data_IF_297791025940
#
_entry.id   IF_297791025940
#
_cell.length_a   1.000
_cell.length_b   1.000
_cell.length_c   1.000
_cell.angle_alpha   90.00
_cell.angle_beta   90.00
_cell.angle_gamma   90.00
#
_symmetry.space_group_name_H-M   'P 1'
#
loop_
_entity.id
_entity.type
_entity.pdbx_description
1 polymer ?
#
# COMPACT_ATOMS: atom_id res chain seq x y z
N UNK A 1 67.22 -137.55 48.23
CA UNK A 1 68.65 -137.14 49.23
C UNK A 1 68.04 -136.56 50.50
N UNK A 2 68.85 -137.39 51.12
CA UNK A 2 68.59 -137.41 52.65
C UNK A 2 69.04 -136.02 53.14
N UNK A 3 68.51 -135.30 54.07
CA UNK A 3 68.82 -133.85 54.70
C UNK A 3 70.53 -134.68 55.38
N UNK A 4 71.58 -133.42 55.46
CA UNK A 4 72.39 -133.50 56.20
C UNK A 4 71.99 -133.20 57.21
N UNK A 5 71.94 -134.21 58.31
CA UNK A 5 71.90 -133.56 59.41
C UNK A 5 73.02 -133.39 60.34
N UNK A 6 73.24 -131.87 60.17
CA UNK A 6 74.14 -131.47 60.88
C UNK A 6 73.95 -131.43 62.46
N UNK A 7 74.97 -131.54 63.24
CA UNK A 7 74.79 -131.76 64.79
C UNK A 7 74.95 -130.39 65.19
N UNK A 8 73.84 -130.51 66.39
CA UNK A 8 73.45 -129.48 66.84
C UNK A 8 74.83 -128.48 67.37
N UNK A 9 75.70 -128.52 68.01
CA UNK A 9 76.99 -128.10 68.26
C UNK A 9 77.57 -127.32 67.05
N UNK A 10 77.50 -127.99 65.94
CA UNK A 10 77.82 -127.33 64.46
C UNK A 10 76.91 -126.19 64.08
N UNK A 11 76.00 -126.34 64.32
CA UNK A 11 75.15 -124.95 64.22
C UNK A 11 74.93 -123.98 65.08
N UNK A 12 75.23 -124.17 66.38
CA UNK A 12 75.76 -123.31 67.50
C UNK A 12 76.84 -122.51 67.68
N UNK A 13 78.16 -122.99 67.24
CA UNK A 13 78.91 -122.55 66.62
C UNK A 13 79.26 -121.72 65.27
N UNK A 14 78.58 -121.65 64.18
CA UNK A 14 77.92 -121.35 63.16
C UNK A 14 77.24 -119.69 63.58
N UNK A 15 76.47 -120.06 64.15
CA UNK A 15 75.54 -119.20 65.09
C UNK A 15 76.91 -118.10 65.90
N UNK A 16 77.48 -118.64 66.62
CA UNK A 16 78.07 -117.52 67.46
C UNK A 16 79.25 -116.85 66.96
N UNK A 17 79.63 -117.49 65.56
CA UNK A 17 80.94 -117.32 64.37
C UNK A 17 80.15 -116.12 63.85
N UNK A 18 78.89 -116.46 63.21
CA UNK A 18 78.01 -115.09 62.88
C UNK A 18 77.62 -113.80 64.29
N UNK A 19 77.68 -114.23 64.75
CA UNK A 19 77.34 -113.02 65.97
C UNK A 19 78.95 -112.43 66.27
N UNK A 20 79.78 -113.11 66.48
CA UNK A 20 81.30 -112.54 67.09
C UNK A 20 81.78 -111.36 65.47
N UNK A 21 81.06 -112.00 64.43
CA UNK A 21 80.88 -110.58 63.05
C UNK A 21 80.22 -109.81 63.00
N UNK A 22 79.53 -109.44 64.12
CA UNK A 22 78.44 -108.39 63.72
C UNK A 22 77.20 -108.89 62.82
N UNK A 23 76.64 -109.47 62.28
CA UNK A 23 75.81 -110.40 61.54
C UNK A 23 74.52 -110.87 61.80
N UNK A 24 73.37 -110.37 61.15
CA UNK A 24 72.31 -110.87 61.85
C UNK A 24 72.45 -112.18 61.15
N UNK A 25 71.82 -113.06 62.58
CA UNK A 25 71.39 -114.64 62.42
C UNK A 25 70.16 -115.44 61.79
N UNK A 26 70.15 -115.26 60.53
CA UNK A 26 68.96 -116.06 59.97
C UNK A 26 69.51 -117.19 59.71
N UNK A 27 68.25 -117.98 59.58
CA UNK A 27 68.30 -119.50 59.32
C UNK A 27 69.09 -119.79 57.77
N UNK A 28 68.84 -118.47 56.78
CA UNK A 28 69.94 -118.83 55.42
C UNK A 28 70.98 -118.02 55.50
N UNK A 29 71.33 -118.00 56.72
CA UNK A 29 72.84 -116.78 57.26
C UNK A 29 73.38 -118.34 57.59
N UNK A 30 72.76 -119.10 58.93
CA UNK A 30 73.26 -120.58 59.02
C UNK A 30 73.64 -121.68 58.39
N UNK A 31 72.53 -121.44 57.18
CA UNK A 31 73.13 -122.51 56.59
C UNK A 31 73.95 -122.34 55.50
N UNK A 32 74.21 -120.82 55.06
CA UNK A 32 75.34 -119.82 54.67
C UNK A 32 76.88 -120.50 55.37
N UNK A 33 76.93 -120.27 56.54
CA UNK A 33 78.14 -120.57 57.50
C UNK A 33 78.56 -122.15 57.44
N UNK A 34 77.32 -123.00 57.94
CA UNK A 34 77.32 -124.66 58.05
C UNK A 34 77.66 -125.17 56.58
N UNK A 35 77.04 -124.88 55.63
CA UNK A 35 77.30 -125.23 54.19
C UNK A 35 76.12 -126.21 53.44
N UNK A 36 75.42 -126.47 54.16
CA UNK A 36 74.04 -127.08 53.72
C UNK A 36 72.94 -126.80 55.05
N UNK A 37 71.99 -127.56 54.39
CA UNK A 37 70.47 -128.22 55.39
C UNK A 37 69.49 -127.42 55.05
N UNK A 38 68.20 -127.66 55.61
CA UNK A 38 67.13 -127.02 56.19
C UNK A 38 67.11 -125.80 56.58
N UNK A 39 66.80 -124.30 56.49
CA UNK A 39 67.39 -122.83 57.01
C UNK A 39 66.34 -123.38 58.25
N UNK A 40 64.74 -124.13 58.12
CA UNK A 40 63.64 -123.76 59.29
C UNK A 40 64.30 -124.84 60.46
N UNK A 41 64.78 -125.86 60.15
CA UNK A 41 66.13 -126.65 61.01
C UNK A 41 66.98 -125.68 61.78
N UNK A 42 67.78 -125.39 60.69
CA UNK A 42 69.10 -124.31 61.72
C UNK A 42 68.66 -123.01 62.41
N UNK A 43 67.97 -122.55 61.82
CA UNK A 43 66.83 -121.22 62.63
C UNK A 43 66.25 -122.17 64.03
N UNK A 44 65.76 -123.04 63.86
CA UNK A 44 64.95 -123.76 64.97
C UNK A 44 65.89 -124.52 65.81
N UNK A 45 67.12 -124.52 65.94
CA UNK A 45 68.25 -125.14 66.70
C UNK A 45 68.80 -123.98 66.98
N UNK A 46 69.14 -123.35 66.51
CA UNK A 46 69.67 -121.97 66.81
C UNK A 46 68.71 -121.07 67.82
N UNK A 47 67.88 -120.79 67.37
CA UNK A 47 66.21 -120.29 68.09
C UNK A 47 66.05 -121.03 69.52
N UNK A 48 66.34 -122.26 69.46
CA UNK A 48 66.82 -123.51 70.94
C UNK A 48 67.96 -123.07 71.34
N UNK A 49 68.91 -122.92 70.90
CA UNK A 49 70.33 -122.60 71.98
C UNK A 49 69.93 -121.30 72.20
N UNK A 50 69.53 -120.39 71.65
CA UNK A 50 68.92 -118.79 71.95
C UNK A 50 68.31 -119.13 73.16
N UNK A 51 67.16 -120.05 73.12
CA UNK A 51 66.05 -120.16 74.01
C UNK A 51 66.57 -121.02 75.25
N UNK A 52 67.63 -121.71 75.22
CA UNK A 52 67.82 -122.65 75.95
C UNK A 52 69.11 -121.56 76.84
N UNK A 53 69.40 -120.63 76.12
CA UNK A 53 70.90 -119.25 76.76
C UNK A 53 69.55 -118.70 77.63
N UNK A 54 68.89 -118.35 76.98
CA UNK A 54 67.62 -117.65 77.03
C UNK A 54 66.58 -118.31 78.23
N UNK A 55 67.16 -119.64 78.73
CA UNK A 55 66.76 -119.67 79.92
C UNK A 55 67.23 -118.42 80.20
N UNK A 56 66.61 -117.40 80.69
CA UNK A 56 66.02 -116.87 81.78
C UNK A 56 65.69 -117.91 82.64
N UNK A 57 66.45 -118.66 83.52
CA UNK A 57 66.33 -119.08 84.51
C UNK A 57 65.21 -117.08 84.87
N UNK A 58 63.88 -117.50 85.15
CA UNK A 58 63.25 -116.69 86.15
C UNK A 58 63.40 -117.55 87.34
N UNK A 59 64.74 -116.68 87.65
CA UNK A 59 64.97 -116.11 89.26
C UNK A 59 63.34 -115.40 89.37
N UNK A 60 62.52 -116.33 90.08
CA UNK A 60 61.41 -115.79 90.97
C UNK A 60 61.88 -114.46 91.28
N UNK A 61 61.34 -113.11 90.30
CA UNK A 61 61.61 -112.28 90.17
C UNK A 61 61.15 -112.21 91.77
N UNK A 62 62.32 -111.79 92.62
CA UNK A 62 61.90 -112.25 94.11
C UNK A 62 60.74 -110.88 94.06
N UNK A 63 59.62 -111.12 94.20
CA UNK A 63 58.16 -110.32 94.36
C UNK A 63 58.82 -109.61 95.31
N UNK A 64 59.13 -108.43 94.59
CA UNK A 64 59.43 -106.59 94.93
C UNK A 64 59.11 -107.20 96.30
N UNK A 65 60.05 -107.15 97.57
CA UNK A 65 59.61 -106.98 98.60
C UNK A 65 58.49 -106.64 98.91
N UNK A 66 57.45 -107.10 100.00
CA UNK A 66 56.06 -105.94 99.17
C UNK A 66 56.51 -104.46 99.52
N UNK A 67 56.96 -104.21 100.51
CA UNK A 67 57.28 -102.82 100.97
C UNK A 67 57.99 -102.12 99.53
N UNK A 68 58.95 -102.61 98.17
CA UNK A 68 59.31 -101.91 97.89
C UNK A 68 57.97 -102.05 96.44
N UNK A 69 57.43 -102.91 96.09
CA UNK A 69 55.90 -103.38 94.94
C UNK A 69 55.04 -102.10 95.83
N UNK A 70 54.80 -102.05 96.73
CA UNK A 70 53.75 -100.99 97.36
C UNK A 70 54.10 -99.69 97.08
N UNK A 71 55.93 -99.47 97.05
CA UNK A 71 56.21 -98.25 96.95
C UNK A 71 56.15 -97.71 95.02
N UNK A 72 56.29 -98.87 94.54
CA UNK A 72 56.17 -98.85 92.92
C UNK A 72 54.80 -98.27 92.44
N UNK A 73 53.94 -98.76 93.10
CA UNK A 73 52.65 -98.96 93.10
C UNK A 73 51.94 -97.21 93.51
N UNK A 74 52.74 -97.18 94.59
CA UNK A 74 52.37 -95.69 94.96
C UNK A 74 52.64 -94.60 94.46
N UNK A 75 54.08 -94.84 94.07
CA UNK A 75 55.02 -93.95 92.89
C UNK A 75 53.97 -93.59 91.90
N UNK A 76 53.54 -94.85 91.00
CA UNK A 76 53.04 -95.01 89.64
C UNK A 76 51.44 -94.11 89.65
N UNK A 77 50.46 -94.59 90.88
CA UNK A 77 49.29 -94.02 91.14
C UNK A 77 50.04 -92.17 91.74
N UNK A 78 50.96 -91.87 92.26
CA UNK A 78 51.21 -90.87 92.78
C UNK A 78 51.28 -90.25 90.96
N UNK A 79 51.86 -90.70 89.94
CA UNK A 79 52.31 -90.26 88.94
C UNK A 79 51.26 -90.06 88.00
N UNK A 80 50.65 -90.93 87.77
CA UNK A 80 49.43 -90.51 87.10
C UNK A 80 48.33 -89.95 87.46
N UNK A 81 47.77 -89.72 88.82
CA UNK A 81 47.32 -88.37 89.63
C UNK A 81 47.93 -87.15 89.03
N UNK A 82 49.57 -87.00 89.73
CA UNK A 82 49.70 -86.02 88.74
C UNK A 82 49.97 -85.76 87.43
N UNK A 83 49.74 -86.91 86.61
CA UNK A 83 49.88 -86.49 84.78
C UNK A 83 48.32 -86.51 84.87
N UNK A 84 47.20 -86.87 85.39
CA UNK A 84 46.19 -86.55 85.24
C UNK A 84 45.63 -84.80 85.30
N UNK A 85 46.28 -84.44 87.12
CA UNK A 85 45.96 -83.31 87.09
C UNK A 85 46.49 -81.87 86.48
N UNK A 86 47.90 -81.95 85.71
CA UNK A 86 48.52 -81.16 84.32
C UNK A 86 47.55 -81.71 83.45
N UNK A 87 47.18 -82.73 82.61
CA UNK A 87 46.37 -82.83 81.82
C UNK A 87 44.72 -82.03 81.75
N UNK A 88 44.40 -81.83 83.12
CA UNK A 88 42.88 -80.86 83.56
C UNK A 88 43.29 -79.17 83.58
N UNK A 89 45.18 -78.86 83.94
CA UNK A 89 45.29 -77.70 84.12
C UNK A 89 45.48 -76.95 82.56
N UNK A 90 46.22 -78.25 81.71
CA UNK A 90 46.43 -77.63 80.15
C UNK A 90 45.52 -77.46 79.83
N UNK A 91 44.47 -78.11 79.76
CA UNK A 91 42.98 -78.01 79.22
C UNK A 91 41.86 -77.22 79.36
N UNK A 92 42.13 -76.43 80.54
CA UNK A 92 41.66 -75.39 81.10
C UNK A 92 42.31 -74.56 80.95
N UNK A 93 43.72 -74.40 80.89
CA UNK A 93 44.24 -73.12 79.87
C UNK A 93 43.83 -73.12 78.02
N UNK A 94 43.44 -74.18 78.02
CA UNK A 94 43.48 -74.41 76.42
C UNK A 94 41.91 -73.90 75.96
N UNK A 95 41.44 -74.16 76.86
CA UNK A 95 39.57 -73.82 76.82
C UNK A 95 39.65 -72.16 77.35
N UNK A 96 40.45 -71.67 78.33
CA UNK A 96 40.42 -70.37 78.44
C UNK A 96 41.17 -69.52 77.34
N UNK A 97 41.97 -70.30 76.26
CA UNK A 97 42.90 -69.48 75.77
C UNK A 97 41.59 -69.25 74.10
N UNK A 98 40.79 -70.48 74.17
CA UNK A 98 39.72 -70.86 72.99
C UNK A 98 39.13 -69.33 72.96
N UNK A 99 38.13 -69.23 74.10
CA UNK A 99 36.85 -68.81 74.62
C UNK A 99 37.34 -67.03 74.69
N UNK A 100 38.70 -66.67 75.12
CA UNK A 100 39.42 -65.19 74.88
C UNK A 100 39.51 -64.97 73.05
N UNK A 101 40.13 -66.11 72.25
CA UNK A 101 40.03 -66.04 71.15
C UNK A 101 38.60 -65.67 70.22
N UNK A 102 37.75 -66.31 70.70
CA UNK A 102 36.39 -66.55 69.97
C UNK A 102 36.06 -65.10 70.54
N UNK A 103 35.76 -64.89 71.83
CA UNK A 103 35.40 -63.42 72.47
C UNK A 103 36.10 -62.35 71.07
N UNK A 104 37.19 -62.09 70.94
CA UNK A 104 38.31 -61.51 70.27
C UNK A 104 37.92 -61.00 68.55
N UNK A 105 37.51 -62.48 68.59
CA UNK A 105 36.81 -62.63 66.83
C UNK A 105 35.45 -61.89 66.80
N UNK A 106 34.40 -62.21 67.86
CA UNK A 106 33.17 -61.84 68.16
C UNK A 106 32.94 -60.39 67.92
N UNK A 107 33.85 -60.26 68.71
CA UNK A 107 34.33 -58.54 69.04
C UNK A 107 34.70 -57.39 67.61
N UNK A 108 35.75 -58.31 66.96
CA UNK A 108 36.37 -57.53 66.02
C UNK A 108 35.31 -57.87 64.84
N UNK A 109 34.67 -58.75 64.30
CA UNK A 109 33.80 -59.05 63.71
C UNK A 109 32.07 -58.24 64.15
N UNK A 110 32.05 -57.95 65.38
CA UNK A 110 31.08 -56.89 65.82
C UNK A 110 31.09 -55.48 65.18
N UNK A 111 32.60 -55.13 65.18
CA UNK A 111 33.46 -53.87 65.49
C UNK A 111 33.49 -53.79 63.60
N UNK A 112 33.82 -54.58 62.77
CA UNK A 112 33.78 -54.46 61.09
C UNK A 112 32.06 -54.82 60.86
N UNK A 113 31.16 -54.80 61.45
CA UNK A 113 30.17 -55.03 60.79
C UNK A 113 29.66 -53.71 60.88
N UNK A 114 29.78 -53.13 62.33
CA UNK A 114 29.03 -51.80 62.56
C UNK A 114 29.73 -51.03 61.72
N UNK A 115 30.60 -50.98 61.70
CA UNK A 115 31.56 -50.01 60.45
C UNK A 115 31.20 -50.15 58.91
N UNK A 116 30.93 -51.12 57.77
CA UNK A 116 30.18 -51.51 57.10
C UNK A 116 28.69 -50.79 56.82
N UNK A 117 27.90 -51.28 58.11
CA UNK A 117 26.20 -50.57 58.38
C UNK A 117 26.36 -49.27 58.45
N UNK A 118 28.01 -48.60 58.99
CA UNK A 118 27.91 -47.11 58.80
C UNK A 118 28.49 -46.36 57.54
N UNK A 119 29.24 -47.44 56.59
CA UNK A 119 29.38 -47.02 55.34
C UNK A 119 28.38 -46.96 54.81
N UNK A 120 27.60 -48.46 54.41
CA UNK A 120 26.13 -48.17 53.98
C UNK A 120 25.29 -47.30 54.35
N UNK A 121 25.24 -46.56 55.20
CA UNK A 121 24.17 -45.81 55.42
C UNK A 121 24.74 -44.28 54.71
N UNK A 122 26.15 -44.31 54.76
CA UNK A 122 26.66 -42.58 54.66
C UNK A 122 26.74 -42.50 53.15
N UNK A 123 26.71 -44.30 52.18
CA UNK A 123 26.65 -44.40 50.90
C UNK A 123 25.10 -44.19 50.57
N UNK A 124 24.35 -44.06 51.20
CA UNK A 124 22.52 -44.59 51.01
C UNK A 124 22.08 -42.85 50.52
N UNK A 125 22.80 -42.32 52.18
CA UNK A 125 23.02 -41.22 51.74
C UNK A 125 23.43 -40.16 51.09
N UNK A 126 24.52 -40.57 49.92
CA UNK A 126 24.80 -40.03 49.17
C UNK A 126 24.02 -40.26 47.84
N UNK A 127 23.62 -41.41 47.75
CA UNK A 127 22.54 -41.39 46.67
C UNK A 127 20.91 -40.66 46.67
N UNK A 128 20.54 -40.93 47.48
CA UNK A 128 19.30 -39.93 48.15
C UNK A 128 19.66 -38.55 47.96
N UNK A 129 21.06 -38.49 48.08
CA UNK A 129 21.13 -36.58 48.04
C UNK A 129 21.63 -36.46 46.21
N UNK A 130 21.74 -37.20 45.46
CA UNK A 130 22.49 -37.51 44.02
C UNK A 130 21.23 -37.79 43.50
N UNK A 131 19.93 -38.40 44.03
CA UNK A 131 18.80 -38.14 43.29
C UNK A 131 18.15 -36.99 43.36
N UNK A 132 18.06 -36.37 44.60
CA UNK A 132 17.41 -35.17 44.61
C UNK A 132 17.49 -33.90 43.23
N UNK A 133 19.36 -34.11 43.75
CA UNK A 133 19.95 -33.33 42.42
C UNK A 133 19.50 -33.58 40.98
N UNK A 134 19.39 -34.73 40.88
CA UNK A 134 19.09 -35.44 39.36
C UNK A 134 17.46 -34.72 38.93
N UNK A 135 17.00 -34.87 39.92
CA UNK A 135 15.51 -34.35 39.76
C UNK A 135 15.07 -33.28 39.35
N UNK A 136 16.45 -32.55 40.19
CA UNK A 136 16.23 -30.79 40.18
C UNK A 136 16.81 -30.44 38.64
N UNK A 137 17.88 -31.13 38.59
CA UNK A 137 18.56 -30.80 37.39
C UNK A 137 17.57 -30.90 35.89
N UNK A 138 16.56 -31.89 36.05
CA UNK A 138 16.01 -32.51 35.09
C UNK A 138 14.35 -31.51 35.09
N UNK A 139 14.09 -31.30 36.30
CA UNK A 139 12.87 -30.01 36.35
C UNK A 139 13.44 -29.23 35.67
N UNK A 140 14.78 -28.32 35.96
CA UNK A 140 15.20 -27.24 35.26
C UNK A 140 15.31 -27.37 33.63
N UNK A 141 15.92 -28.72 33.43
CA UNK A 141 15.82 -28.97 31.99
C UNK A 141 14.74 -28.96 31.25
N UNK A 142 13.36 -29.62 31.86
CA UNK A 142 12.41 -29.63 31.17
C UNK A 142 11.87 -28.23 31.24
N UNK A 143 11.35 -27.09 32.42
CA UNK A 143 11.65 -25.66 32.17
C UNK A 143 12.32 -24.79 31.16
N UNK A 144 13.13 -25.48 30.82
CA UNK A 144 14.36 -24.59 29.61
C UNK A 144 14.04 -25.14 28.28
N UNK A 145 13.43 -26.19 28.02
CA UNK A 145 12.55 -26.88 27.00
C UNK A 145 11.54 -25.97 26.72
N UNK A 146 10.47 -26.00 27.89
CA UNK A 146 9.27 -25.16 27.37
C UNK A 146 9.45 -23.76 27.07
N UNK A 147 10.36 -23.12 28.00
CA UNK A 147 11.04 -21.72 27.58
C UNK A 147 11.18 -21.63 26.21
N UNK A 148 12.04 -22.44 25.69
CA UNK A 148 13.09 -22.44 24.29
C UNK A 148 11.75 -22.58 22.83
N UNK A 149 11.01 -23.69 23.23
CA UNK A 149 9.51 -23.59 22.53
C UNK A 149 8.80 -22.72 22.43
N UNK A 150 8.31 -22.27 23.23
CA UNK A 150 7.22 -20.93 23.51
C UNK A 150 8.30 -19.70 22.79
N UNK A 151 9.42 -19.79 23.05
CA UNK A 151 10.54 -18.52 22.31
C UNK A 151 10.80 -18.79 20.88
N UNK A 152 10.53 -20.03 20.19
CA UNK A 152 10.16 -20.49 18.89
C UNK A 152 8.93 -20.10 18.01
N UNK A 153 8.08 -20.70 18.96
CA UNK A 153 6.58 -19.90 18.73
C UNK A 153 5.89 -18.39 18.59
N UNK A 154 6.87 -17.76 19.75
CA UNK A 154 7.21 -16.50 19.59
C UNK A 154 7.76 -15.96 18.27
N UNK A 155 8.43 -16.30 17.95
CA UNK A 155 9.42 -16.52 16.85
C UNK A 155 9.14 -16.30 15.68
N UNK A 156 8.18 -17.93 15.35
CA UNK A 156 7.04 -18.14 14.38
C UNK A 156 6.31 -17.05 13.90
N UNK A 157 5.53 -16.55 14.97
CA UNK A 157 4.46 -15.24 15.00
C UNK A 157 5.06 -14.02 14.50
N UNK A 158 6.21 -13.53 14.93
CA UNK A 158 7.13 -12.84 14.33
C UNK A 158 7.43 -12.69 13.10
N UNK A 159 7.81 -13.68 12.35
CA UNK A 159 8.19 -13.86 11.28
C UNK A 159 6.62 -14.01 10.62
N UNK A 160 5.61 -14.24 10.69
CA UNK A 160 4.24 -14.32 9.97
C UNK A 160 3.64 -12.65 9.95
N UNK A 161 4.08 -12.20 11.18
CA UNK A 161 3.38 -10.88 11.40
C UNK A 161 4.29 -9.92 10.41
N UNK A 162 6.04 -10.24 10.26
CA UNK A 162 6.69 -9.33 9.61
C UNK A 162 6.45 -9.53 7.96
N UNK A 163 6.46 -10.75 7.57
CA UNK A 163 5.89 -10.98 6.04
C UNK A 163 4.22 -10.51 5.53
N UNK A 164 3.48 -10.43 7.03
CA UNK A 164 2.52 -10.02 6.63
C UNK A 164 2.40 -7.98 6.53
N UNK A 165 3.25 -7.67 7.11
CA UNK A 165 3.72 -6.11 7.61
C UNK A 165 4.20 -5.93 6.11
N UNK A 166 5.44 -6.68 5.41
CA UNK A 166 6.05 -6.57 3.96
C UNK A 166 4.91 -6.22 3.06
N UNK A 167 3.98 -7.41 3.05
CA UNK A 167 3.18 -7.58 1.88
C UNK A 167 2.38 -6.26 1.73
N UNK A 168 1.54 -5.76 3.05
CA UNK A 168 1.06 -4.37 3.21
C UNK A 168 1.81 -3.48 2.85
N UNK A 169 3.04 -3.45 3.08
CA UNK A 169 4.10 -2.28 2.44
C UNK A 169 4.22 -2.18 1.26
N UNK A 170 4.49 -3.76 0.76
CA UNK A 170 4.49 -3.60 -1.14
C UNK A 170 3.32 -3.37 -1.79
N UNK A 171 1.98 -3.71 -1.05
CA UNK A 171 0.80 -3.66 -1.60
C UNK A 171 0.20 -2.11 -1.30
N UNK A 172 0.91 -1.06 -0.62
CA UNK A 172 0.66 0.10 -0.51
C UNK A 172 1.84 1.18 -1.65
N UNK A 173 3.03 0.71 -1.70
CA UNK A 173 4.03 1.16 -2.30
C UNK A 173 3.67 1.18 -3.81
N UNK A 174 2.81 0.11 -4.23
CA UNK A 174 2.29 -0.49 -5.68
C UNK A 174 1.26 1.08 -6.14
N UNK A 175 0.07 0.52 -5.18
CA UNK A 175 -0.85 2.01 -4.64
C UNK A 175 -0.21 2.90 -5.28
N UNK A 176 0.69 3.52 -4.64
CA UNK A 176 1.39 4.85 -4.98
C UNK A 176 1.88 5.35 -5.73
N UNK A 177 2.93 4.43 -6.40
CA UNK A 177 3.30 4.42 -7.63
C UNK A 177 2.41 4.39 -8.68
N UNK A 178 0.97 4.06 -8.80
CA UNK A 178 -0.11 4.10 -9.60
C UNK A 178 -0.88 5.26 -9.50
N UNK A 179 -0.99 5.66 -8.49
CA UNK A 179 -1.51 7.49 -7.87
C UNK A 179 -0.58 8.06 -8.47
N UNK A 180 1.09 7.47 -8.46
CA UNK A 180 1.74 8.66 -8.83
C UNK A 180 1.47 9.20 -10.71
N UNK A 181 1.94 7.87 -10.99
CA UNK A 181 1.94 8.04 -12.71
C UNK A 181 0.57 8.56 -12.82
N UNK A 182 -0.60 8.08 -12.35
CA UNK A 182 -2.37 8.75 -12.47
C UNK A 182 -1.79 10.37 -12.31
N UNK A 183 -1.65 10.74 -11.12
CA UNK A 183 -1.20 12.42 -11.27
C UNK A 183 -0.62 12.89 -12.15
N UNK A 184 0.43 12.48 -12.51
CA UNK A 184 1.06 12.65 -13.92
C UNK A 184 0.77 12.49 -15.03
N UNK A 185 0.07 11.66 -15.56
CA UNK A 185 -0.51 11.50 -16.62
C UNK A 185 -1.52 12.40 -16.65
N UNK A 186 -2.61 13.17 -15.58
CA UNK A 186 -3.38 13.98 -15.49
C UNK A 186 -2.97 15.52 -15.36
N UNK A 187 -1.73 15.99 -14.86
CA UNK A 187 -0.96 16.96 -14.84
C UNK A 187 -0.80 17.33 -16.32
N UNK A 188 0.05 15.99 -16.93
CA UNK A 188 0.36 16.90 -18.51
C UNK A 188 -0.93 16.59 -19.34
N UNK A 189 -2.62 16.09 -19.25
CA UNK A 189 -3.51 16.38 -19.93
C UNK A 189 -4.06 17.44 -19.85
N UNK A 190 -3.96 18.36 -18.09
CA UNK A 190 -4.25 19.86 -17.92
C UNK A 190 -3.54 20.90 -18.83
N UNK A 191 -1.97 20.31 -18.27
CA UNK A 191 -0.84 21.25 -19.48
C UNK A 191 -1.54 21.00 -20.60
N UNK A 192 -1.82 20.28 -21.48
CA UNK A 192 -1.75 19.89 -23.00
C UNK A 192 -3.25 20.67 -23.16
N UNK A 193 -4.46 20.80 -22.58
CA UNK A 193 -5.55 21.63 -22.33
C UNK A 193 -5.05 23.19 -22.10
N UNK A 194 -3.99 23.38 -20.99
CA UNK A 194 -4.24 24.91 -20.98
C UNK A 194 -3.36 25.34 -22.56
N UNK A 195 -2.74 24.66 -22.82
CA UNK A 195 -2.19 25.05 -23.99
C UNK A 195 -2.71 25.52 -25.03
N UNK A 196 -3.43 23.97 -25.55
CA UNK A 196 -4.97 24.48 -26.66
C UNK A 196 -5.82 25.78 -26.24
N UNK A 197 -6.18 26.00 -25.11
CA UNK A 197 -6.98 26.93 -24.58
C UNK A 197 -6.29 28.45 -25.01
N UNK A 198 -5.07 28.40 -24.45
CA UNK A 198 -4.15 29.59 -24.64
C UNK A 198 -4.17 29.71 -26.41
N UNK A 199 -4.28 28.49 -27.17
CA UNK A 199 -3.81 29.04 -28.68
C UNK A 199 -5.11 29.12 -28.94
N UNK A 200 -6.12 28.93 -28.95
CA UNK A 200 -7.54 29.04 -29.06
C UNK A 200 -7.82 30.46 -29.39
N UNK A 201 -7.48 31.23 -27.73
CA UNK A 201 -7.66 32.23 -27.15
C UNK A 201 -6.89 33.40 -27.89
N UNK A 202 -5.46 33.15 -28.65
CA UNK A 202 -4.57 34.03 -29.37
C UNK A 202 -5.20 33.56 -30.67
N UNK A 203 -5.51 32.68 -31.03
CA UNK A 203 -6.40 32.79 -32.10
C UNK A 203 -7.55 33.76 -32.49
N UNK A 204 -8.52 33.39 -31.61
CA UNK A 204 -9.86 34.29 -31.53
C UNK A 204 -9.17 35.90 -31.08
N UNK A 205 -7.97 36.17 -30.59
CA UNK A 205 -8.04 37.31 -30.11
C UNK A 205 -7.58 38.68 -31.61
N UNK A 206 -6.56 37.58 -32.33
CA UNK A 206 -6.01 37.79 -34.03
C UNK A 206 -7.02 38.06 -34.75
N UNK A 207 -8.34 37.13 -34.73
CA UNK A 207 -9.84 36.74 -35.84
C UNK A 207 -10.41 38.07 -34.82
N UNK A 208 -10.70 38.44 -34.11
CA UNK A 208 -10.88 39.77 -33.65
C UNK A 208 -10.20 41.08 -33.70
N UNK A 209 -9.82 41.31 -33.78
CA UNK A 209 -8.53 42.34 -33.74
C UNK A 209 -8.84 42.38 -35.67
N UNK A 210 -8.23 41.23 -36.31
CA UNK A 210 -8.88 41.15 -37.68
C UNK A 210 -10.37 41.94 -38.33
N UNK A 211 -11.16 41.56 -37.76
CA UNK A 211 -12.64 41.93 -37.95
C UNK A 211 -12.41 43.38 -37.45
N UNK A 212 -12.33 43.55 -36.32
CA UNK A 212 -12.09 45.00 -36.33
C UNK A 212 -11.66 46.26 -37.32
N UNK A 213 -10.18 45.71 -37.71
CA UNK A 213 -9.70 46.32 -38.35
C UNK A 213 -10.33 46.54 -39.85
N UNK A 214 -11.27 45.49 -40.30
CA UNK A 214 -12.10 45.00 -41.51
C UNK A 214 -13.21 46.03 -41.23
N UNK A 215 -13.92 45.99 -40.09
CA UNK A 215 -15.01 47.41 -39.88
C UNK A 215 -14.97 48.52 -39.43
N UNK A 216 -13.62 48.92 -38.90
CA UNK A 216 -12.87 50.72 -39.54
C UNK A 216 -12.49 51.11 -40.63
N UNK A 217 -12.12 49.75 -41.71
CA UNK A 217 -11.89 50.27 -43.14
C UNK A 217 -12.99 50.27 -43.48
N UNK A 218 -14.24 49.35 -42.77
CA UNK A 218 -15.52 49.14 -44.24
C UNK A 218 -15.84 51.02 -43.92
N UNK A 219 -16.44 51.36 -42.48
CA UNK A 219 -16.71 52.10 -42.17
C UNK A 219 -16.28 53.54 -42.39
N UNK A 220 -14.87 53.41 -42.78
CA UNK A 220 -14.24 54.76 -43.52
C UNK A 220 -14.63 54.61 -44.70
N UNK A 221 -14.63 53.77 -45.71
CA UNK A 221 -14.72 53.73 -47.09
C UNK A 221 -16.34 54.39 -47.52
N UNK A 222 -17.48 53.81 -46.64
CA UNK A 222 -18.57 54.13 -46.41
C UNK A 222 -18.88 55.77 -46.19
N UNK A 223 -18.38 55.88 -45.21
CA UNK A 223 -18.38 57.41 -45.14
C UNK A 223 -17.97 58.22 -46.15
N UNK A 224 -16.34 57.69 -46.66
CA UNK A 224 -15.95 58.44 -47.84
C UNK A 224 -17.03 58.41 -48.84
N UNK A 225 -17.46 57.14 -49.55
CA UNK A 225 -18.91 57.21 -50.68
C UNK A 225 -19.94 57.93 -50.08
N UNK A 226 -20.30 57.83 -48.99
CA UNK A 226 -21.79 59.16 -48.42
C UNK A 226 -21.34 60.72 -48.48
N UNK A 227 -20.00 60.68 -48.20
CA UNK A 227 -19.53 62.00 -48.74
C UNK A 227 -19.03 62.35 -49.93
N UNK A 228 -18.66 61.51 -51.01
CA UNK A 228 -18.72 61.77 -52.13
C UNK A 228 -20.19 61.45 -52.88
N UNK A 229 -21.49 60.77 -52.65
CA UNK A 229 -22.64 60.86 -52.81
C UNK A 229 -23.35 62.25 -52.45
N UNK A 230 -23.01 62.85 -51.02
CA UNK A 230 -23.48 64.30 -50.79
C UNK A 230 -22.96 65.10 -51.86
N UNK A 231 -21.95 65.14 -51.91
CA UNK A 231 -21.02 66.18 -52.81
C UNK A 231 -21.83 66.15 -54.21
N UNK A 232 -22.11 65.01 -54.91
CA UNK A 232 -22.85 64.60 -55.84
C UNK A 232 -24.05 64.97 -55.96
N UNK A 233 -25.20 64.84 -55.09
CA UNK A 233 -26.27 65.12 -54.73
C UNK A 233 -26.42 66.70 -54.85
N UNK A 234 -25.05 67.19 -53.43
CA UNK A 234 -25.49 68.48 -53.74
C UNK A 234 -24.86 69.26 -55.09
N UNK A 235 -24.13 69.06 -56.06
CA UNK A 235 -23.51 69.29 -56.97
C UNK A 235 -24.69 69.53 -58.31
N UNK A 236 -25.36 68.11 -58.00
CA UNK A 236 -26.62 67.93 -59.34
C UNK A 236 -28.03 68.92 -58.61
N UNK A 237 -28.08 69.11 -57.49
CA UNK A 237 -28.86 69.90 -56.72
C UNK A 237 -28.74 71.25 -57.21
N UNK A 238 -27.28 72.00 -57.11
CA UNK A 238 -27.20 73.58 -57.76
C UNK A 238 -27.16 73.76 -59.24
N UNK A 239 -26.58 72.44 -59.95
CA UNK A 239 -26.92 72.43 -61.25
C UNK A 239 -28.64 73.37 -61.55
N UNK A 240 -29.40 71.58 -61.15
CA UNK A 240 -31.06 71.99 -61.16
C UNK A 240 -31.38 73.45 -60.62
N UNK A 241 -31.29 73.19 -59.84
CA UNK A 241 -31.43 75.05 -59.06
C UNK A 241 -31.30 76.36 -60.04
N UNK A 242 -30.04 76.03 -60.68
CA UNK A 242 -29.40 76.80 -61.47
C UNK A 242 -30.15 76.77 -62.63
N UNK A 243 -30.60 75.96 -63.55
CA UNK A 243 -31.55 75.83 -64.44
C UNK A 243 -32.60 75.92 -64.27
N UNK A 244 -33.01 75.47 -62.64
CA UNK A 244 -34.56 76.00 -63.01
C UNK A 244 -34.77 77.76 -62.92
N UNK A 245 -33.51 78.42 -62.72
CA UNK A 245 -33.56 79.56 -62.19
C UNK A 245 -33.35 80.23 -63.55
N UNK A 246 -32.31 79.89 -63.97
CA UNK A 246 -32.54 80.13 -66.04
C UNK A 246 -34.04 80.09 -66.62
N UNK A 247 -34.41 79.00 -66.56
CA UNK A 247 -35.63 78.66 -67.12
C UNK A 247 -36.88 79.82 -66.50
N UNK A 248 -36.85 80.25 -64.89
CA UNK A 248 -37.59 81.13 -64.41
C UNK A 248 -37.10 82.45 -64.63
N UNK A 249 -35.98 82.95 -65.22
CA UNK A 249 -35.38 84.45 -65.91
C UNK A 249 -35.67 84.13 -67.11
N UNK A 250 -36.18 83.62 -68.17
CA UNK A 250 -36.44 83.52 -69.07
C UNK A 250 -37.73 83.31 -69.32
N UNK A 251 -38.81 82.55 -68.57
CA UNK A 251 -39.75 82.58 -68.27
C UNK A 251 -40.54 84.51 -68.20
N UNK A 252 -39.96 84.85 -67.12
CA UNK A 252 -40.05 85.99 -67.00
C UNK A 252 -39.56 87.15 -67.89
N UNK A 253 -38.22 86.54 -68.91
CA UNK A 253 -38.15 87.83 -70.06
C UNK A 253 -39.55 87.38 -70.88
N UNK A 254 -40.14 86.65 -71.07
CA UNK A 254 -40.72 85.91 -72.31
C UNK A 254 -42.77 86.90 -71.63
N UNK A 255 -42.40 86.83 -70.53
CA UNK A 255 -43.76 87.62 -69.59
C UNK A 255 -43.60 89.07 -70.16
N UNK A 256 -42.01 89.51 -69.66
CA UNK A 256 -42.40 90.81 -69.94
C UNK A 256 -41.57 90.94 -71.45
N UNK A 257 -41.60 90.71 -72.27
CA UNK A 257 -41.81 90.92 -74.03
C UNK A 257 -43.47 90.75 -74.24
N UNK A 258 -44.11 89.75 -73.93
CA UNK A 258 -45.73 89.35 -74.08
C UNK A 258 -46.07 90.73 -73.37
N UNK A 259 -45.58 91.06 -72.01
CA UNK A 259 -46.30 92.29 -71.47
C UNK A 259 -45.82 93.55 -72.52
N UNK A 260 -44.89 93.62 -72.96
CA UNK A 260 -44.22 95.07 -74.29
C UNK A 260 -44.99 94.47 -75.59
N UNK A 261 -45.53 93.27 -75.97
CA UNK A 261 -45.85 93.16 -77.09
C UNK A 261 -47.75 93.92 -76.80
N UNK A 262 -48.17 93.31 -76.07
CA UNK A 262 -49.69 93.59 -75.57
C UNK A 262 -49.77 95.22 -75.16
N UNK A 263 -48.91 95.56 -74.78
CA UNK A 263 -48.70 97.37 -74.83
C UNK A 263 -48.73 97.94 -76.18
N UNK A 264 -47.71 97.53 -76.76
CA UNK A 264 -48.20 97.49 -78.01
C UNK A 264 -48.88 97.75 -78.90
N UNK A 265 -49.82 96.78 -78.88
CA UNK A 265 -51.26 96.07 -79.73
C UNK A 265 -51.90 97.02 -79.39
N UNK A 266 -52.29 97.01 -77.77
CA UNK A 266 -53.28 98.27 -77.01
C UNK A 266 -52.96 99.82 -77.18
N UNK A 267 -51.58 99.98 -78.06
CA UNK A 267 -51.77 100.97 -78.45
C UNK A 267 -51.80 101.64 -79.68
N UNK A 268 -51.67 100.48 -80.42
CA UNK A 268 -52.09 100.36 -82.15
C UNK A 268 -53.23 100.60 -82.23
N UNK A 269 -54.10 99.46 -81.16
CA UNK A 269 -55.93 99.56 -81.42
C UNK A 269 -56.25 101.20 -80.85
N UNK A 270 -55.36 101.81 -79.87
CA UNK A 270 -55.87 103.03 -79.77
C UNK A 270 -55.83 104.06 -80.91
N UNK A 271 -54.34 103.89 -81.19
CA UNK A 271 -54.34 104.75 -82.50
C UNK A 271 -55.09 104.47 -83.95
N UNK A 272 -55.77 103.27 -83.74
CA UNK A 272 -57.08 102.99 -85.29
C UNK A 272 -57.87 103.48 -84.48
N UNK A 273 -58.47 103.50 -83.35
CA UNK A 273 -59.54 104.04 -83.01
C UNK A 273 -59.97 105.58 -82.94
N UNK A 274 -58.49 106.10 -82.71
CA UNK A 274 -58.42 107.82 -82.61
C UNK A 274 -58.65 108.08 -84.38
N UNK A 275 -58.17 107.40 -85.10
CA UNK A 275 -58.13 107.30 -86.68
C UNK A 275 -59.78 106.99 -86.95
N UNK A 276 -60.58 106.30 -86.62
CA UNK A 276 -61.58 106.43 -86.99
C UNK A 276 -62.59 107.33 -86.03
N UNK A 277 -62.02 107.61 -84.97
CA UNK A 277 -63.35 108.79 -84.37
C UNK A 277 -62.78 109.69 -84.85
N UNK A 278 -61.80 110.34 -85.83
CA UNK A 278 -61.68 111.52 -86.39
C UNK A 278 -62.73 111.94 -87.85
N UNK A 279 -62.65 110.63 -88.06
CA UNK A 279 -63.50 109.97 -89.60
C UNK A 279 -64.74 110.44 -89.53
N UNK A 280 -65.46 110.10 -88.31
CA UNK A 280 -66.53 110.45 -87.89
C UNK A 280 -66.96 111.09 -87.59
N UNK A 281 -66.02 112.11 -86.40
CA UNK A 281 -65.97 113.62 -86.71
C UNK A 281 -66.61 114.48 -88.05
N UNK A 282 -65.29 114.07 -88.97
CA UNK A 282 -65.76 114.93 -89.79
C UNK A 282 -66.88 114.95 -90.88
N UNK A 283 -67.76 113.26 -90.84
CA UNK A 283 -68.84 113.27 -91.27
C UNK A 283 -69.73 113.98 -90.78
N UNK A 284 -69.76 113.73 -89.26
CA UNK A 284 -70.82 115.00 -88.07
C UNK A 284 -70.83 116.55 -88.96
N UNK A 285 -70.09 116.99 -88.87
CA UNK A 285 -69.17 118.45 -88.84
C UNK A 285 -70.28 118.95 -90.56
N UNK A 286 -70.16 117.86 -91.50
CA UNK A 286 -70.48 117.82 -92.66
C UNK A 286 -71.87 118.17 -92.92
N UNK A 287 -72.57 117.01 -92.13
CA UNK A 287 -74.04 117.32 -92.12
C UNK A 287 -74.87 118.21 -91.08
N UNK A 288 -73.72 118.46 -89.98
CA UNK A 288 -74.29 120.08 -89.64
C UNK A 288 -74.35 120.54 -90.45
N UNK A 289 -73.33 121.15 -91.46
CA UNK A 289 -73.50 122.21 -92.55
C UNK A 289 -74.86 122.10 -93.00
N UNK A 290 -75.31 121.29 -93.81
CA UNK A 290 -75.90 120.98 -94.92
C UNK A 290 -77.24 121.24 -94.35
N UNK A 291 -77.64 120.73 -92.79
CA UNK A 291 -78.66 120.71 -92.26
C UNK A 291 -78.98 122.78 -91.53
N UNK A 292 -77.88 122.98 -91.57
CA UNK A 292 -77.83 124.58 -91.45
C UNK A 292 -78.34 125.56 -92.65
N UNK A 293 -77.54 124.87 -93.94
CA UNK A 293 -78.27 125.59 -95.31
C UNK A 293 -80.24 125.44 -95.72
N UNK A 294 -80.19 124.48 -95.49
CA UNK A 294 -81.98 123.83 -95.62
C UNK A 294 -82.49 125.04 -94.92
N UNK A 295 -82.52 125.27 -93.50
CA UNK A 295 -83.13 125.85 -92.55
C UNK A 295 -83.06 127.16 -92.97
N UNK A 296 -82.12 127.84 -93.48
CA UNK A 296 -82.13 129.37 -93.81
C UNK A 296 -83.20 129.53 -95.17
N UNK A 297 -82.94 128.52 -95.83
CA UNK A 297 -83.72 128.63 -97.32
C UNK A 297 -85.35 128.20 -97.29
N UNK A 298 -85.59 127.49 -95.80
CA UNK A 298 -87.33 127.34 -95.37
C UNK A 298 -87.71 128.99 -94.58
N UNK A 299 -86.85 129.36 -93.87
CA UNK A 299 -87.27 130.73 -93.28
C UNK A 299 -87.63 131.98 -94.30
N UNK A 300 -86.63 131.81 -95.46
CA UNK A 300 -87.33 133.08 -96.80
C UNK A 300 -88.67 132.79 -97.13
N UNK A 301 -88.76 131.90 -97.77
CA UNK A 301 -90.13 131.12 -98.52
C UNK A 301 -90.98 131.38 -97.41
N UNK A 302 -90.76 131.25 -96.09
CA UNK A 302 -92.55 131.80 -94.94
C UNK A 302 -92.57 133.05 -95.27
N UNK A 303 -92.01 134.14 -95.12
CA UNK A 303 -92.29 135.48 -95.27
C UNK A 303 -92.26 135.77 -96.18
N UNK A 304 -92.44 135.48 -97.50
CA UNK A 304 -93.23 136.34 -99.10
C UNK A 304 -94.77 135.27 -98.40
N UNK A 305 -95.24 133.99 -98.12
CA UNK A 305 -96.69 133.66 -98.14
C UNK A 305 -97.54 134.60 -97.43
N UNK A 306 -97.04 135.35 -96.41
CA UNK A 306 -97.80 136.05 -95.23
C UNK A 306 -98.34 137.43 -95.87
N UNK A 307 -97.04 137.93 -97.06
CA UNK A 307 -97.63 139.10 -97.47
C UNK A 307 -98.59 139.12 -98.79
N UNK A 308 -98.91 137.63 -99.25
CA UNK A 308 -100.13 137.78 -100.01
C UNK A 308 -101.10 137.66 -99.26
N UNK A 309 -101.32 136.85 -98.31
CA UNK A 309 -102.21 136.87 -97.15
C UNK A 309 -103.17 137.74 -97.11
N UNK A 310 -102.34 138.28 -96.38
CA UNK A 310 -102.63 139.82 -95.63
C UNK A 310 -103.72 141.26 -97.10
N UNK A 311 -103.22 140.93 -98.55
CA UNK A 311 -103.76 141.77 -99.47
C UNK A 311 -105.03 141.15 -99.93
N UNK A 312 -105.05 139.97 -99.93
CA UNK A 312 -106.43 139.08 -100.16
C UNK A 312 -107.62 139.27 -99.33
N UNK A 313 -107.36 139.39 -98.06
CA UNK A 313 -108.50 139.62 -97.43
C UNK A 313 -109.07 141.30 -96.90
N UNK A 314 -108.14 141.84 -97.73
CA UNK A 314 -108.93 143.36 -97.69
C UNK A 314 -109.77 143.72 -98.98
N UNK A 315 -109.73 142.98 -99.87
CA UNK A 315 -110.39 142.83 -100.93
C UNK A 315 -111.82 142.16 -100.95
N UNK A 316 -111.97 140.87 -100.10
CA UNK A 316 -113.02 140.85 -99.96
C UNK A 316 -114.03 141.44 -98.48
N UNK A 317 -113.39 141.90 -98.08
CA UNK A 317 -114.53 142.85 -96.92
C UNK A 317 -115.50 144.07 -97.67
N UNK A 318 -115.03 144.32 -98.95
CA UNK A 318 -115.98 146.10 -99.43
C UNK A 318 -117.21 145.40 -100.40
N UNK A 319 -117.19 144.12 -100.71
CA UNK A 319 -118.10 143.88 -102.07
C UNK A 319 -119.81 143.42 -101.58
N UNK A 320 -119.83 143.52 -99.91
CA UNK A 320 -121.17 142.86 -99.35
C UNK A 320 -121.66 143.46 -98.37
N UNK A 321 -122.09 144.59 -98.82
CA UNK A 321 -123.28 145.32 -97.48
C UNK A 321 -124.20 144.48 -97.29
N UNK A 322 -124.64 144.86 -95.60
CA UNK A 322 -124.20 146.21 -94.92
C UNK A 322 -124.23 145.30 -93.19
N UNK A 323 -123.63 145.54 -92.19
CA UNK A 323 -123.56 145.87 -91.20
C UNK A 323 -123.14 144.74 -90.52
N UNK A 324 -121.40 144.30 -90.37
CA UNK A 324 -121.44 142.90 -89.10
C UNK A 324 -119.42 143.03 -88.84
N UNK A 325 -119.06 142.30 -87.60
CA UNK A 325 -119.54 142.16 -85.97
C UNK A 325 -118.41 142.13 -85.51
N UNK A 326 -119.08 143.02 -83.83
CA UNK A 326 -117.70 143.13 -83.08
C UNK A 326 -116.34 142.39 -82.62
N UNK A 327 -115.08 142.65 -82.86
CA UNK A 327 -114.84 143.30 -81.42
C UNK A 327 -113.99 142.27 -80.26
N UNK A 328 -112.53 142.27 -80.25
CA UNK A 328 -111.84 142.24 -78.67
C UNK A 328 -110.71 142.16 -79.76
N UNK A 329 -110.12 142.83 -78.68
CA UNK A 329 -108.47 143.11 -78.29
C UNK A 329 -107.67 142.68 -76.92
N UNK A 330 -106.59 142.15 -77.48
CA UNK A 330 -105.10 142.18 -76.54
C UNK A 330 -103.91 141.12 -76.85
N UNK A 331 -103.21 141.64 -77.49
CA UNK A 331 -101.71 141.93 -76.20
C UNK A 331 -101.23 140.64 -76.22
N UNK A 332 -99.43 141.08 -77.40
CA UNK A 332 -98.53 140.10 -76.91
C UNK A 332 -98.36 138.79 -76.83
#
# INVERSE_FOLDING_TARGET
>A
MRPATFEPQQIIEAGLALQAEGRNITGFALRNRVGGGNPGRLKQVWDEHLASQTEVTAEPVAELPVEVAEEVKAVSSALAERISQLATELNDKAVRAAERRVSEVTRAAGEQTAQAERELADAAQTVDDLEEKLDGVTAELRKALELLDASREREKENLIGLTEVRERLAASEKQHQEAEKAAKQASEQHRQQVEDLQSRLANAEKALAESGTQHVTELRDLKAQHITEVKELKSGHSRTESDLQKRLDAAESRLAEAGTRHAAELQEIRTQHAGEMKIREAALELTQKETSDAREARAAMTGELTALKAHNEQLAALLAGKNKPAAAKTKK
#
